data_IF_294014886559
#
_entry.id   IF_294014886559
#
_cell.length_a   1.000
_cell.length_b   1.000
_cell.length_c   1.000
_cell.angle_alpha   90.00
_cell.angle_beta   90.00
_cell.angle_gamma   90.00
#
_symmetry.space_group_name_H-M   'P 1'
#
loop_
_entity.id
_entity.type
_entity.pdbx_description
1 polymer ?
#
# COMPACT_ATOMS: atom_id res chain seq x y z
N UNK A 1 -3.85 5.70 7.69
CA UNK A 1 -4.40 5.32 6.39
C UNK A 1 -5.39 5.02 6.00
N UNK A 2 -6.22 5.05 5.27
CA UNK A 2 -7.37 5.16 4.90
C UNK A 2 -7.71 4.10 4.02
N UNK A 3 -8.50 2.76 4.46
CA UNK A 3 -8.94 1.95 3.87
C UNK A 3 -10.44 1.93 3.39
N UNK A 4 -10.52 1.13 2.46
CA UNK A 4 -12.20 1.46 1.48
C UNK A 4 -12.31 -0.32 1.54
N UNK A 5 -13.29 -0.89 2.17
CA UNK A 5 -13.78 -2.41 2.09
C UNK A 5 -14.27 -2.61 0.64
N UNK A 6 -13.41 -3.56 -0.25
CA UNK A 6 -14.08 -3.31 -1.92
C UNK A 6 -15.89 -3.67 -1.87
N UNK A 7 -16.30 -4.26 -0.98
CA UNK A 7 -17.54 -5.00 -0.98
C UNK A 7 -18.95 -4.46 -0.66
N UNK A 8 -18.81 -3.94 0.73
CA UNK A 8 -19.38 -2.51 1.14
C UNK A 8 -19.48 -1.56 1.32
N UNK A 9 -17.74 -0.76 0.36
CA UNK A 9 -17.69 0.59 0.88
C UNK A 9 -17.11 1.22 2.04
N UNK A 10 -17.16 0.39 3.26
CA UNK A 10 -16.82 1.04 4.75
C UNK A 10 -15.77 1.21 4.80
N UNK A 11 -15.22 2.41 5.13
CA UNK A 11 -13.94 3.38 5.21
C UNK A 11 -13.71 2.80 6.68
N UNK A 12 -12.28 2.45 6.52
CA UNK A 12 -11.47 2.19 8.03
C UNK A 12 -10.56 2.80 7.90
N UNK A 13 -10.34 3.67 9.37
CA UNK A 13 -8.81 4.36 9.43
C UNK A 13 -7.84 2.88 10.30
N UNK A 14 -7.10 2.32 10.02
CA UNK A 14 -5.71 1.81 10.16
C UNK A 14 -4.40 2.60 10.66
N UNK A 15 -4.08 2.63 11.91
CA UNK A 15 -2.48 3.34 12.12
C UNK A 15 -1.84 1.99 11.93
N UNK A 16 -1.03 3.01 10.97
CA UNK A 16 0.26 1.66 10.67
C UNK A 16 0.81 1.56 12.13
N UNK A 17 1.19 2.47 12.96
CA UNK A 17 1.61 2.57 14.38
C UNK A 17 0.98 1.06 15.46
N UNK A 18 0.19 0.68 14.87
CA UNK A 18 -0.69 -0.40 15.49
C UNK A 18 -0.47 -1.82 14.93
N UNK A 19 0.26 -1.52 13.62
CA UNK A 19 0.23 -2.82 12.31
C UNK A 19 1.47 -3.22 13.78
N UNK A 20 1.66 -4.84 13.94
CA UNK A 20 2.61 -5.48 14.56
C UNK A 20 3.55 -5.95 13.52
N UNK A 21 3.33 -5.78 12.33
CA UNK A 21 4.46 -6.52 11.41
C UNK A 21 3.92 -5.49 9.60
N UNK A 22 4.34 -6.06 8.85
CA UNK A 22 4.46 -5.40 7.54
C UNK A 22 2.89 -5.88 6.49
N UNK A 23 2.41 -6.53 7.26
CA UNK A 23 0.80 -6.64 7.02
C UNK A 23 0.06 -6.73 7.95
N UNK A 24 -1.15 -6.05 7.94
CA UNK A 24 -1.92 -6.11 8.70
C UNK A 24 -3.54 -6.88 8.28
N UNK A 25 -4.01 -7.83 8.89
CA UNK A 25 -5.12 -8.76 8.00
C UNK A 25 -6.59 -8.39 8.94
N UNK A 26 -7.48 -7.71 8.57
CA UNK A 26 -8.39 -7.91 9.59
C UNK A 26 -9.65 -8.18 8.73
N UNK A 27 -10.85 -8.39 9.39
CA UNK A 27 -12.42 -9.11 8.51
C UNK A 27 -13.42 -7.42 8.87
N UNK A 28 -13.85 -6.47 7.46
CA UNK A 28 -14.79 -6.22 7.28
C UNK A 28 -16.30 -6.49 8.59
N UNK A 29 -16.43 -5.33 9.43
CA UNK A 29 -17.39 -5.54 10.28
C UNK A 29 -19.04 -5.51 9.94
N UNK A 30 -19.41 -4.96 8.66
CA UNK A 30 -20.00 -5.28 7.94
C UNK A 30 -20.46 -6.26 7.23
N UNK A 31 -19.41 -6.63 6.56
CA UNK A 31 -19.77 -7.91 5.04
C UNK A 31 -18.83 -8.85 5.86
N UNK A 32 -18.30 -9.20 6.35
CA UNK A 32 -17.30 -9.79 6.55
C UNK A 32 -16.29 -11.07 5.97
N UNK A 33 -16.07 -9.69 4.90
CA UNK A 33 -14.95 -9.84 3.67
C UNK A 33 -13.74 -9.43 4.92
N UNK A 34 -12.56 -10.28 4.32
CA UNK A 34 -11.05 -10.03 4.51
C UNK A 34 -10.32 -9.17 3.88
N UNK A 35 -10.10 -8.20 4.56
CA UNK A 35 -9.40 -7.06 4.11
C UNK A 35 -8.16 -7.58 4.55
N UNK A 36 -7.26 -7.18 3.98
CA UNK A 36 -5.41 -6.99 3.72
C UNK A 36 -4.57 -6.16 3.17
N UNK A 37 -3.97 -5.50 3.84
CA UNK A 37 -3.27 -4.35 4.07
C UNK A 37 -2.00 -4.53 4.60
N UNK A 38 -1.07 -4.27 3.31
CA UNK A 38 0.35 -3.91 3.27
C UNK A 38 0.87 -2.36 4.10
N UNK A 39 1.62 -2.87 4.83
CA UNK A 39 2.50 -1.50 5.38
C UNK A 39 2.90 -0.93 4.26
N UNK A 40 2.82 -0.40 3.16
CA UNK A 40 3.64 0.29 2.29
C UNK A 40 4.92 1.49 2.85
N UNK A 41 5.91 0.82 3.10
CA UNK A 41 6.81 1.78 3.69
C UNK A 41 7.36 2.74 2.57
N UNK A 42 7.29 3.90 2.89
CA UNK A 42 7.58 5.07 1.88
C UNK A 42 9.05 5.45 1.25
N UNK A 43 9.53 4.24 1.67
CA UNK A 43 10.44 3.59 1.00
C UNK A 43 10.42 2.75 -0.48
N UNK A 44 10.72 3.80 -1.03
CA UNK A 44 11.14 3.60 -2.66
C UNK A 44 9.82 3.62 -3.62
N UNK A 45 9.41 4.84 -3.95
CA UNK A 45 8.65 4.97 -5.30
C UNK A 45 10.10 6.01 -5.79
N UNK A 46 10.88 6.02 -5.84
CA UNK A 46 12.45 6.53 -6.94
C UNK A 46 13.26 5.06 -6.89
N UNK A 47 12.85 4.35 -7.86
CA UNK A 47 13.75 3.70 -8.55
C UNK A 47 13.00 3.18 -10.08
N UNK A 48 11.98 4.53 -11.04
CA UNK A 48 12.21 4.55 -12.08
C UNK A 48 12.74 5.58 -12.60
N UNK A 49 14.08 6.25 -12.47
CA UNK A 49 15.44 7.09 -12.83
C UNK A 49 15.61 5.69 -13.85
N UNK A 50 15.55 5.65 -15.16
CA UNK A 50 16.12 5.15 -16.08
C UNK A 50 16.60 6.73 -16.62
N UNK A 51 18.14 7.23 -15.88
CA UNK A 51 18.49 8.05 -17.02
C UNK A 51 20.13 7.47 -16.87
N UNK A 52 20.34 7.41 -18.03
CA UNK A 52 21.78 7.10 -18.93
C UNK A 52 21.77 7.14 -20.14
N UNK A 53 21.65 8.37 -20.91
CA UNK A 53 23.11 8.93 -21.47
C UNK A 53 23.53 8.03 -22.58
N UNK A 54 23.51 8.39 -23.29
CA UNK A 54 24.97 8.66 -24.40
C UNK A 54 25.97 8.08 -24.81
N UNK A 55 26.01 7.83 -26.17
CA UNK A 55 26.91 8.39 -26.90
C UNK A 55 27.07 8.82 -28.50
N UNK A 56 27.45 9.75 -28.40
CA UNK A 56 27.44 10.65 -30.28
C UNK A 56 28.57 9.48 -31.76
N UNK A 57 28.21 9.74 -32.61
CA UNK A 57 29.15 9.35 -33.83
C UNK A 57 29.64 8.33 -34.03
N UNK A 58 30.08 8.06 -35.29
CA UNK A 58 30.33 8.66 -36.04
C UNK A 58 29.27 9.04 -37.34
#
# INVERSE_FOLDING_TARGET
MLVICEECSKKYNVDETMMRGERARFSCYECGHVIVVDRRTPAKARENGASGRGNEAP
#
